data_IF_319034227159
#
_entry.id   IF_319034227159
#
_cell.length_a   1.000
_cell.length_b   1.000
_cell.length_c   1.000
_cell.angle_alpha   90.00
_cell.angle_beta   90.00
_cell.angle_gamma   90.00
#
_symmetry.space_group_name_H-M   'P 1'
#
loop_
_entity.id
_entity.type
_entity.pdbx_description
1 polymer ?
#
# COMPACT_ATOMS: atom_id res chain seq x y z
N UNK A 1 2.97 -29.43 6.09
CA UNK A 1 3.68 -30.18 7.03
C UNK A 1 4.03 -30.95 8.00
N UNK A 2 2.49 -31.39 7.85
CA UNK A 2 2.52 -32.47 8.66
C UNK A 2 3.58 -34.01 8.53
N UNK A 3 3.68 -33.88 6.90
CA UNK A 3 5.16 -34.63 6.51
C UNK A 3 6.33 -34.56 6.97
N UNK A 4 6.44 -33.05 7.27
CA UNK A 4 7.89 -32.40 7.38
C UNK A 4 7.91 -33.07 9.15
N UNK A 5 6.88 -33.06 9.87
CA UNK A 5 7.17 -32.90 11.06
C UNK A 5 7.52 -34.37 11.34
N UNK A 6 6.65 -35.42 10.36
CA UNK A 6 6.68 -37.32 10.71
C UNK A 6 8.49 -37.16 10.38
N UNK A 7 9.00 -36.52 8.62
CA UNK A 7 10.13 -36.92 8.54
C UNK A 7 11.44 -36.27 9.36
N UNK A 8 11.32 -35.22 10.50
CA UNK A 8 11.87 -34.41 11.23
C UNK A 8 12.04 -35.40 12.37
N UNK A 9 11.23 -36.45 13.10
CA UNK A 9 11.18 -37.04 13.85
C UNK A 9 11.37 -38.60 13.22
N UNK A 10 11.61 -38.72 12.30
CA UNK A 10 12.07 -40.35 11.53
C UNK A 10 13.81 -40.35 11.34
N UNK A 11 14.67 -40.99 12.23
CA UNK A 11 15.67 -41.17 12.37
C UNK A 11 16.48 -42.33 11.28
N UNK A 12 15.63 -42.76 9.84
CA UNK A 12 15.76 -43.70 9.29
C UNK A 12 16.00 -42.74 7.55
N UNK A 13 15.35 -41.21 7.65
CA UNK A 13 15.28 -40.39 6.71
C UNK A 13 16.35 -39.22 7.24
N UNK A 14 16.65 -38.74 5.40
CA UNK A 14 17.89 -37.51 5.67
C UNK A 14 17.44 -36.37 6.70
N UNK A 15 16.18 -35.71 7.15
CA UNK A 15 15.71 -34.64 7.34
C UNK A 15 15.27 -34.92 9.04
N UNK A 16 15.94 -35.83 9.45
CA UNK A 16 15.72 -36.15 10.93
C UNK A 16 16.28 -35.03 11.79
N UNK A 17 15.56 -34.74 12.48
CA UNK A 17 16.20 -33.38 13.08
C UNK A 17 16.87 -32.35 12.75
N UNK A 18 16.30 -31.98 11.06
CA UNK A 18 17.36 -31.39 10.58
C UNK A 18 16.67 -29.98 10.06
N UNK A 19 15.17 -30.29 10.39
CA UNK A 19 14.12 -29.01 10.51
C UNK A 19 14.04 -28.38 11.62
N UNK A 20 13.99 -26.99 11.69
CA UNK A 20 13.30 -26.31 13.02
C UNK A 20 11.10 -26.03 12.53
N UNK A 21 10.34 -26.93 13.37
CA UNK A 21 9.21 -26.62 12.97
C UNK A 21 8.65 -25.69 13.47
N UNK A 22 9.17 -24.48 14.57
CA UNK A 22 8.96 -24.02 15.91
C UNK A 22 8.86 -22.82 14.46
N UNK A 23 9.63 -22.68 13.84
CA UNK A 23 9.76 -21.10 12.49
C UNK A 23 9.40 -21.30 11.72
N UNK A 24 7.92 -21.55 10.80
CA UNK A 24 7.90 -21.63 9.71
C UNK A 24 7.27 -20.68 9.16
N UNK A 25 8.00 -20.18 7.51
CA UNK A 25 7.58 -19.38 6.49
C UNK A 25 6.84 -20.22 5.39
N UNK A 26 5.74 -20.07 5.32
CA UNK A 26 5.04 -20.40 4.29
C UNK A 26 5.27 -19.32 3.00
N UNK A 27 5.77 -19.87 1.13
CA UNK A 27 5.92 -19.09 0.57
C UNK A 27 5.19 -19.44 -0.58
N UNK A 28 4.58 -18.80 -1.63
CA UNK A 28 3.59 -19.08 -2.23
C UNK A 28 3.95 -17.84 -3.67
N UNK A 29 3.30 -18.65 -5.17
CA UNK A 29 3.61 -17.97 -6.06
C UNK A 29 2.05 -17.36 -7.25
N UNK A 30 1.35 -16.31 -7.43
CA UNK A 30 -0.13 -16.78 -8.47
C UNK A 30 -0.62 -16.88 -7.12
N UNK A 31 -1.57 -18.39 -7.75
CA UNK A 31 -2.61 -18.80 -6.84
C UNK A 31 -1.98 -19.56 -5.53
N UNK A 32 -0.65 -19.85 -5.80
CA UNK A 32 0.09 -20.31 -4.44
C UNK A 32 0.05 -19.43 -3.33
N UNK A 33 0.19 -17.78 -4.09
CA UNK A 33 0.37 -16.99 -2.94
C UNK A 33 -1.24 -16.84 -2.39
N UNK A 34 -2.39 -16.87 -2.66
CA UNK A 34 -3.69 -17.17 -1.97
C UNK A 34 -3.54 -18.24 -1.31
N UNK A 35 -3.01 -19.35 -1.22
CA UNK A 35 -2.95 -20.69 -1.34
C UNK A 35 -2.13 -20.36 0.11
N UNK A 36 -1.05 -19.64 0.24
CA UNK A 36 -0.12 -20.08 1.47
C UNK A 36 -1.10 -18.73 2.93
N UNK A 37 -2.07 -17.63 2.37
CA UNK A 37 -2.41 -16.96 2.84
C UNK A 37 -3.97 -17.81 3.52
N UNK A 38 -4.73 -18.90 3.01
CA UNK A 38 -5.93 -19.65 3.21
C UNK A 38 -5.17 -20.49 4.46
N UNK A 39 -4.34 -21.45 3.94
CA UNK A 39 -3.55 -22.16 4.49
C UNK A 39 -2.79 -21.81 5.95
N UNK A 40 -2.67 -20.41 6.07
CA UNK A 40 -2.16 -19.56 7.80
C UNK A 40 -3.58 -19.66 8.65
N UNK A 41 -4.52 -18.53 7.57
CA UNK A 41 -6.23 -18.54 8.53
C UNK A 41 -6.61 -20.46 8.54
N UNK A 42 -6.34 -21.53 7.82
CA UNK A 42 -6.94 -23.05 8.56
C UNK A 42 -5.99 -22.90 9.67
N UNK A 43 -4.55 -23.31 9.93
CA UNK A 43 -3.88 -23.65 10.69
C UNK A 43 -4.50 -23.68 12.07
N UNK A 44 -5.36 -22.41 12.17
CA UNK A 44 -5.40 -22.41 13.97
C UNK A 44 -7.02 -22.88 13.92
N UNK A 45 -7.90 -23.35 12.98
CA UNK A 45 -8.97 -23.62 12.95
C UNK A 45 -8.95 -25.41 13.49
N UNK A 46 -10.06 -25.69 13.82
CA UNK A 46 -10.43 -26.92 14.04
C UNK A 46 -10.87 -28.01 13.00
N UNK A 47 -11.89 -27.61 12.40
CA UNK A 47 -12.35 -27.93 11.57
C UNK A 47 -12.25 -27.09 10.30
N UNK A 48 -12.33 -27.52 8.90
CA UNK A 48 -12.30 -27.19 7.08
C UNK A 48 -14.07 -26.29 7.29
N UNK A 49 -13.53 -24.93 6.99
CA UNK A 49 -14.84 -24.20 7.01
C UNK A 49 -16.35 -24.52 6.44
N UNK A 50 -15.79 -25.03 5.33
CA UNK A 50 -16.99 -25.61 4.63
C UNK A 50 -17.58 -26.88 4.59
N UNK A 51 -17.12 -27.66 5.28
CA UNK A 51 -17.45 -29.31 6.19
C UNK A 51 -16.47 -29.79 7.41
N UNK A 52 -17.51 -29.18 8.15
CA UNK A 52 -16.92 -29.77 9.59
C UNK A 52 -16.70 -31.34 10.21
N UNK A 53 -16.55 -32.35 8.48
CA UNK A 53 -16.59 -33.79 8.82
C UNK A 53 -15.18 -33.69 8.73
N UNK A 54 -14.36 -32.98 8.13
CA UNK A 54 -13.07 -32.60 8.33
C UNK A 54 -12.14 -32.18 9.19
N UNK A 55 -11.90 -32.45 9.94
CA UNK A 55 -11.09 -32.84 11.36
C UNK A 55 -9.16 -32.00 11.33
N UNK A 56 -9.10 -30.28 11.67
CA UNK A 56 -8.03 -30.38 11.47
C UNK A 56 -7.00 -30.29 12.86
N UNK A 57 -5.80 -30.33 12.73
CA UNK A 57 -5.14 -30.19 14.05
C UNK A 57 -3.09 -30.09 13.09
N UNK A 58 -3.87 -28.91 12.95
CA UNK A 58 -2.43 -28.12 12.55
C UNK A 58 -1.52 -27.80 13.07
N UNK A 59 -2.09 -26.78 14.05
CA UNK A 59 -1.12 -25.76 14.70
C UNK A 59 -0.16 -25.85 14.58
N UNK A 60 0.91 -25.35 13.52
CA UNK A 60 1.95 -25.21 13.13
C UNK A 60 2.64 -23.46 13.67
N UNK A 61 3.86 -23.48 14.09
CA UNK A 61 3.93 -22.44 14.40
C UNK A 61 4.81 -21.56 13.28
N UNK A 62 3.99 -21.11 12.49
CA UNK A 62 4.41 -19.99 11.21
C UNK A 62 4.46 -18.65 11.90
N UNK A 63 5.58 -18.30 11.17
CA UNK A 63 5.66 -16.95 11.70
C UNK A 63 5.40 -15.94 10.66
N UNK A 64 5.41 -16.35 9.15
CA UNK A 64 5.32 -15.44 8.45
C UNK A 64 4.74 -16.00 7.19
N UNK A 65 4.56 -15.09 6.03
CA UNK A 65 3.80 -15.30 4.86
C UNK A 65 4.43 -15.01 3.81
N UNK A 66 5.01 -15.26 2.83
CA UNK A 66 5.32 -14.69 1.09
C UNK A 66 4.31 -14.91 0.15
N UNK A 67 3.49 -13.88 -0.49
CA UNK A 67 2.79 -14.45 -1.61
C UNK A 67 3.35 -13.44 -2.64
N UNK A 68 3.81 -13.85 -3.37
CA UNK A 68 4.60 -13.50 -4.48
C UNK A 68 3.50 -13.47 -6.16
N UNK A 69 3.26 -11.75 -6.48
CA UNK A 69 2.19 -11.77 -7.80
C UNK A 69 0.68 -12.66 -7.15
N UNK A 70 0.45 -12.58 -6.01
CA UNK A 70 -0.95 -13.24 -5.80
C UNK A 70 -2.34 -12.80 -5.96
N UNK A 71 -2.85 -13.94 -6.68
CA UNK A 71 -4.02 -13.30 -6.74
C UNK A 71 -5.47 -13.31 -5.30
N UNK A 72 -6.11 -12.60 -5.07
CA UNK A 72 -6.72 -12.53 -4.20
C UNK A 72 -8.72 -12.45 -4.50
N UNK A 73 -8.86 -13.23 -3.57
CA UNK A 73 -10.39 -13.62 -3.82
C UNK A 73 -11.00 -14.96 -4.71
N UNK A 74 -10.10 -15.74 -5.03
CA UNK A 74 -10.56 -16.76 -6.40
C UNK A 74 -11.11 -17.88 -5.36
N UNK A 75 -10.69 -17.94 -3.82
CA UNK A 75 -11.35 -18.59 -2.77
C UNK A 75 -11.78 -17.99 -1.25
N UNK A 76 -13.09 -17.83 -1.05
CA UNK A 76 -13.73 -17.44 -0.38
C UNK A 76 -14.08 -17.90 0.94
N UNK A 77 -13.05 -18.47 2.31
CA UNK A 77 -13.88 -20.15 2.85
C UNK A 77 -15.35 -18.80 3.42
N UNK A 78 -16.47 -20.22 3.54
CA UNK A 78 -17.45 -19.50 3.98
C UNK A 78 -18.15 -18.20 3.08
N UNK A 79 -17.67 -17.69 2.23
CA UNK A 79 -18.49 -16.48 1.62
C UNK A 79 -17.42 -15.08 1.86
N UNK A 80 -16.69 -14.85 2.77
CA UNK A 80 -15.91 -14.03 3.51
C UNK A 80 -14.12 -13.84 2.72
N UNK A 81 -13.73 -12.78 2.62
CA UNK A 81 -12.32 -12.83 2.39
C UNK A 81 -11.38 -13.31 3.44
N UNK A 82 -10.18 -14.07 2.95
CA UNK A 82 -9.67 -14.90 3.89
C UNK A 82 -9.12 -14.21 4.85
N UNK A 83 -9.24 -14.30 6.49
CA UNK A 83 -8.34 -13.58 7.52
C UNK A 83 -6.99 -13.88 7.73
N UNK A 84 -5.98 -13.13 7.79
CA UNK A 84 -5.11 -13.70 8.57
C UNK A 84 -4.85 -13.00 9.49
N UNK A 85 -4.11 -13.52 10.39
CA UNK A 85 -3.78 -12.59 11.96
C UNK A 85 -2.67 -13.60 12.36
N UNK A 86 -1.72 -12.11 13.44
CA UNK A 86 -1.00 -12.65 14.12
C UNK A 86 0.31 -13.67 13.17
N UNK A 87 0.65 -13.17 12.24
CA UNK A 87 2.13 -13.37 11.04
C UNK A 87 2.43 -12.32 10.99
N UNK A 88 3.47 -12.44 10.41
CA UNK A 88 4.04 -11.33 9.49
C UNK A 88 3.63 -11.61 7.88
N UNK A 89 3.79 -10.83 7.05
CA UNK A 89 3.10 -10.77 5.75
C UNK A 89 4.38 -9.87 5.09
N UNK A 90 4.03 -10.44 3.79
CA UNK A 90 4.83 -9.71 2.63
C UNK A 90 4.58 -10.65 1.37
N UNK A 91 4.00 -9.22 0.44
CA UNK A 91 3.86 -9.54 -0.90
C UNK A 91 4.74 -8.66 -1.83
N UNK A 92 4.89 -8.94 -3.22
CA UNK A 92 5.92 -8.65 -4.21
C UNK A 92 5.11 -8.83 -5.67
N UNK A 93 4.93 -7.85 -6.52
CA UNK A 93 4.26 -8.04 -7.66
C UNK A 93 5.01 -6.76 -8.47
N UNK A 94 5.08 -7.16 -9.62
CA UNK A 94 5.28 -6.44 -11.28
C UNK A 94 4.48 -5.64 -11.54
N UNK A 95 5.02 -4.27 -11.77
CA UNK A 95 3.97 -3.64 -12.69
C UNK A 95 3.92 -4.19 -14.50
N UNK A 96 4.50 -5.04 -14.81
CA UNK A 96 4.70 -5.36 -15.93
C UNK A 96 3.71 -7.00 -16.04
N UNK A 97 3.29 -7.00 -15.04
CA UNK A 97 2.38 -8.81 -14.90
C UNK A 97 1.14 -8.48 -15.48
N UNK A 98 1.52 -9.28 -16.62
CA UNK A 98 1.02 -9.31 -17.85
C UNK A 98 -0.56 -10.61 -17.55
N UNK A 99 -0.50 -11.54 -16.16
CA UNK A 99 -1.27 -12.51 -15.77
C UNK A 99 -2.22 -11.74 -15.16
N UNK A 100 -1.56 -10.96 -13.91
CA UNK A 100 -2.43 -10.85 -12.71
C UNK A 100 -2.20 -8.97 -13.04
N UNK A 101 -3.13 -8.53 -13.56
CA UNK A 101 -2.62 -6.52 -13.80
C UNK A 101 -3.06 -5.83 -13.05
N UNK A 102 -3.32 -6.02 -11.85
CA UNK A 102 -3.86 -5.57 -11.07
C UNK A 102 -2.87 -6.02 -9.57
N UNK A 103 -2.22 -5.10 -8.31
CA UNK A 103 -1.82 -5.26 -7.75
C UNK A 103 -2.91 -6.04 -6.22
N UNK A 104 -2.83 -7.55 -6.39
CA UNK A 104 -4.19 -8.04 -5.63
C UNK A 104 -3.23 -8.30 -4.44
N UNK A 105 -2.20 -8.65 -4.51
CA UNK A 105 -1.20 -8.81 -2.96
C UNK A 105 -1.82 -7.80 -1.92
N UNK A 106 -2.16 -6.61 -2.52
CA UNK A 106 -1.71 -5.44 -1.70
C UNK A 106 -3.36 -5.58 -0.90
N UNK A 107 -4.51 -6.09 -1.44
CA UNK A 107 -5.79 -6.51 -0.38
C UNK A 107 -5.75 -7.27 0.57
N UNK A 108 -4.99 -8.40 -0.01
CA UNK A 108 -4.59 -9.37 1.65
C UNK A 108 -3.31 -8.70 2.85
N UNK A 109 -2.80 -8.28 2.15
CA UNK A 109 -1.67 -7.62 3.10
C UNK A 109 -2.51 -6.52 4.04
N UNK A 110 -3.16 -5.63 3.49
CA UNK A 110 -4.25 -5.11 4.42
C UNK A 110 -5.00 -5.52 5.00
N UNK A 111 -5.88 -6.52 4.57
CA UNK A 111 -6.45 -7.13 6.11
C UNK A 111 -5.73 -8.40 6.89
N UNK A 112 -4.43 -8.18 6.91
CA UNK A 112 -3.82 -8.75 8.19
C UNK A 112 -4.18 -7.92 9.38
N UNK A 113 -4.04 -8.85 10.40
CA UNK A 113 -4.60 -8.42 12.02
C UNK A 113 -3.75 -8.70 12.62
N UNK A 114 -3.09 -7.93 13.65
CA UNK A 114 -2.65 -7.92 14.95
C UNK A 114 -3.46 -7.78 15.96
N UNK A 115 -3.30 -9.31 16.40
CA UNK A 115 -4.25 -9.21 17.62
C UNK A 115 -3.66 -9.46 19.19
N UNK A 116 -2.69 -10.49 18.93
CA UNK A 116 -1.94 -10.39 19.75
C UNK A 116 -0.80 -9.45 20.77
N UNK A 117 -0.05 -9.73 21.87
CA UNK A 117 1.18 -8.85 21.63
C UNK A 117 2.72 -9.12 21.13
N UNK A 118 2.56 -9.82 20.30
CA UNK A 118 4.19 -10.17 19.81
C UNK A 118 4.08 -8.86 18.56
N UNK A 119 5.34 -8.64 18.40
CA UNK A 119 5.57 -7.97 17.21
C UNK A 119 5.66 -8.76 15.95
N UNK A 120 4.41 -8.07 15.20
CA UNK A 120 4.47 -8.12 13.93
C UNK A 120 4.48 -7.44 12.52
N UNK A 121 4.49 -7.66 11.11
CA UNK A 121 4.78 -6.26 10.47
C UNK A 121 3.92 -7.21 9.29
N UNK A 122 3.38 -6.31 8.26
CA UNK A 122 3.03 -6.25 6.97
C UNK A 122 3.94 -5.62 6.00
N UNK A 123 4.41 -6.07 5.16
CA UNK A 123 5.02 -5.37 3.87
C UNK A 123 4.25 -5.40 2.49
N UNK A 124 4.52 -4.63 1.44
CA UNK A 124 4.44 -4.76 -0.01
C UNK A 124 5.27 -4.16 -0.74
N UNK A 125 5.71 -4.92 -1.73
CA UNK A 125 6.85 -4.26 -3.34
C UNK A 125 5.97 -4.28 -4.46
N UNK A 126 5.95 -3.79 -4.49
CA UNK A 126 5.72 -2.85 -6.01
C UNK A 126 7.02 -2.59 -6.94
N UNK A 127 7.07 -3.67 -8.10
CA UNK A 127 8.13 -3.48 -8.81
C UNK A 127 8.12 -2.73 -10.35
N UNK A 128 8.34 -1.80 -10.57
CA UNK A 128 8.65 -1.45 -11.80
C UNK A 128 9.15 -2.18 -12.67
N UNK A 129 8.81 -2.82 -13.51
CA UNK A 129 8.84 -3.59 -15.16
C UNK A 129 9.24 -4.52 -14.80
N UNK A 130 8.76 -5.27 -13.58
CA UNK A 130 8.88 -7.04 -13.27
C UNK A 130 7.93 -7.70 -13.84
N UNK A 131 7.71 -8.46 -14.69
CA UNK A 131 6.21 -9.42 -14.80
C UNK A 131 6.07 -10.55 -14.14
N UNK A 132 4.67 -11.46 -14.07
CA UNK A 132 4.76 -12.46 -13.32
C UNK A 132 5.63 -13.95 -13.26
N UNK A 133 6.05 -14.27 -14.54
CA UNK A 133 7.13 -14.95 -14.51
C UNK A 133 8.46 -15.68 -14.29
N UNK A 134 9.02 -14.45 -14.07
CA UNK A 134 10.58 -14.12 -14.25
C UNK A 134 10.62 -14.31 -12.28
N UNK A 135 9.63 -14.23 -11.35
CA UNK A 135 9.96 -14.93 -9.83
C UNK A 135 10.14 -16.35 -10.10
N UNK A 136 10.30 -17.11 -10.93
CA UNK A 136 10.83 -18.10 -10.58
C UNK A 136 11.75 -18.71 -12.37
N UNK A 137 12.37 -19.70 -12.94
CA UNK A 137 13.13 -19.59 -13.43
C UNK A 137 12.40 -20.52 -14.83
N UNK A 138 10.99 -20.88 -14.83
CA UNK A 138 10.48 -21.84 -15.69
C UNK A 138 9.33 -21.26 -16.47
N UNK A 139 8.67 -20.08 -16.19
CA UNK A 139 7.83 -19.42 -16.69
C UNK A 139 8.04 -18.24 -17.97
N UNK A 140 9.53 -17.50 -17.18
CA UNK A 140 10.13 -16.33 -18.47
C UNK A 140 9.41 -15.29 -18.46
N UNK A 141 9.65 -14.65 -20.00
CA UNK A 141 9.06 -13.32 -19.94
C UNK A 141 7.45 -13.30 -21.04
N UNK A 142 6.65 -14.46 -20.73
CA UNK A 142 5.74 -15.04 -21.49
C UNK A 142 4.70 -14.98 -21.17
N UNK A 143 4.34 -14.50 -19.92
CA UNK A 143 2.74 -14.78 -18.91
C UNK A 143 1.91 -15.17 -19.35
N UNK A 144 1.52 -15.63 -20.48
CA UNK A 144 0.26 -15.64 -20.99
C UNK A 144 0.75 -16.85 -21.92
N UNK A 145 -0.32 -17.72 -21.97
CA UNK A 145 -0.57 -19.07 -23.34
C UNK A 145 -0.18 -18.35 -24.85
N UNK A 146 -0.16 -19.31 -25.96
CA UNK A 146 0.08 -18.85 -27.12
C UNK A 146 -1.57 -18.74 -27.74
N UNK A 147 -1.92 -17.86 -28.53
CA UNK A 147 -1.44 -16.85 -29.08
C UNK A 147 -1.05 -15.56 -28.04
N UNK A 148 -1.40 -15.63 -26.97
CA UNK A 148 -1.46 -14.19 -25.83
C UNK A 148 -0.19 -14.00 -26.02
N UNK A 149 1.17 -14.38 -25.50
CA UNK A 149 1.84 -13.76 -25.46
C UNK A 149 3.18 -12.97 -26.81
N UNK A 150 2.56 -13.16 -27.94
CA UNK A 150 2.56 -12.54 -29.14
C UNK A 150 2.81 -11.09 -28.89
N UNK A 151 1.85 -10.59 -28.13
CA UNK A 151 1.37 -9.43 -28.19
C UNK A 151 1.87 -8.32 -26.85
N UNK A 152 2.33 -8.82 -26.09
CA UNK A 152 2.91 -8.50 -24.67
C UNK A 152 4.15 -7.64 -25.39
N UNK A 153 4.36 -6.51 -24.82
CA UNK A 153 5.98 -5.62 -24.78
C UNK A 153 6.82 -6.00 -23.94
N UNK A 154 7.56 -7.18 -24.53
CA UNK A 154 8.34 -8.01 -23.91
C UNK A 154 9.49 -7.10 -23.69
N UNK A 155 9.52 -6.05 -24.51
CA UNK A 155 11.18 -5.24 -24.61
C UNK A 155 11.03 -4.08 -23.19
N UNK A 156 9.52 -3.82 -22.47
CA UNK A 156 9.32 -3.36 -20.94
C UNK A 156 9.72 -4.02 -19.44
N UNK A 157 10.03 -5.35 -20.17
CA UNK A 157 10.26 -5.90 -19.35
C UNK A 157 11.92 -6.06 -18.54
N UNK A 158 12.13 -5.89 -17.30
CA UNK A 158 13.29 -5.70 -16.48
C UNK A 158 14.30 -7.40 -17.13
N UNK A 159 15.22 -7.17 -17.04
CA UNK A 159 16.18 -8.38 -17.39
C UNK A 159 15.82 -9.30 -15.79
N UNK A 160 15.95 -10.62 -16.29
CA UNK A 160 15.85 -11.98 -15.32
C UNK A 160 16.57 -11.74 -14.15
N UNK A 161 17.87 -11.54 -14.30
CA UNK A 161 18.52 -11.52 -13.23
C UNK A 161 18.38 -10.35 -12.09
N UNK A 162 17.57 -9.29 -12.60
CA UNK A 162 17.63 -7.89 -12.19
C UNK A 162 16.02 -8.20 -11.03
N UNK A 163 15.03 -8.97 -11.73
CA UNK A 163 14.11 -9.52 -11.19
C UNK A 163 14.38 -10.07 -10.29
N UNK A 164 15.08 -11.89 -10.48
CA UNK A 164 15.49 -12.67 -9.23
C UNK A 164 16.71 -11.65 -8.50
N UNK A 165 17.42 -10.91 -8.73
CA UNK A 165 18.02 -10.45 -7.34
C UNK A 165 16.94 -9.72 -6.43
N UNK A 166 16.31 -9.24 -6.97
CA UNK A 166 15.02 -8.22 -5.92
C UNK A 166 14.56 -9.05 -5.46
N UNK A 167 13.83 -10.16 -6.00
CA UNK A 167 13.23 -11.14 -5.07
C UNK A 167 14.20 -12.09 -3.68
N UNK A 168 15.42 -12.23 -4.60
CA UNK A 168 16.20 -12.81 -3.69
C UNK A 168 16.27 -12.02 -2.44
N UNK A 169 17.08 -11.05 -2.83
CA UNK A 169 16.90 -9.80 -1.21
C UNK A 169 15.73 -9.56 -0.41
N UNK A 170 14.82 -9.59 -1.02
CA UNK A 170 13.85 -9.43 -0.21
C UNK A 170 13.03 -10.70 0.44
N UNK A 171 12.83 -11.81 -0.04
CA UNK A 171 12.82 -12.67 0.83
C UNK A 171 13.59 -13.83 1.64
N UNK A 172 14.79 -13.21 1.54
CA UNK A 172 15.80 -13.90 1.84
C UNK A 172 15.80 -12.95 3.49
N UNK A 173 15.60 -11.37 3.30
CA UNK A 173 15.52 -10.46 4.15
C UNK A 173 14.01 -10.37 5.48
N UNK A 174 13.27 -11.11 4.69
CA UNK A 174 11.72 -11.38 5.00
C UNK A 174 12.20 -12.82 6.00
N UNK A 175 12.39 -13.27 5.67
CA UNK A 175 12.25 -15.40 6.18
C UNK A 175 13.84 -15.12 7.16
N UNK A 176 14.33 -14.03 7.24
CA UNK A 176 15.16 -13.84 8.32
C UNK A 176 14.51 -13.10 9.05
N UNK A 177 13.83 -11.95 9.14
CA UNK A 177 13.24 -10.77 9.97
C UNK A 177 12.13 -11.89 10.69
N UNK A 178 11.57 -12.58 10.14
CA UNK A 178 10.59 -13.55 10.41
C UNK A 178 10.39 -14.75 11.36
N UNK A 179 11.83 -15.09 10.85
CA UNK A 179 12.72 -16.18 12.42
C UNK A 179 13.64 -15.47 13.09
N UNK A 180 13.85 -14.73 12.95
CA UNK A 180 15.09 -14.04 13.84
C UNK A 180 14.63 -12.86 13.98
N UNK A 181 13.65 -11.90 15.09
CA UNK A 181 13.41 -10.74 15.30
C UNK A 181 14.67 -10.08 15.46
N UNK A 182 15.08 -8.76 14.80
CA UNK A 182 15.92 -7.98 15.46
C UNK A 182 17.23 -8.22 14.55
N UNK A 183 16.81 -8.87 12.98
CA UNK A 183 18.25 -9.53 11.99
C UNK A 183 18.68 -7.96 11.64
N UNK A 184 17.93 -6.97 11.32
CA UNK A 184 18.08 -5.56 11.48
C UNK A 184 17.84 -5.58 9.98
N UNK A 185 16.81 -6.50 8.88
CA UNK A 185 16.26 -6.63 7.75
C UNK A 185 15.17 -5.80 7.76
N UNK A 186 14.70 -5.34 8.89
CA UNK A 186 13.33 -4.55 9.00
C UNK A 186 12.99 -3.56 8.20
N UNK A 187 14.27 -2.50 8.35
CA UNK A 187 14.32 -0.83 7.30
C UNK A 187 14.34 -1.28 6.09
N UNK A 188 14.28 -2.34 5.21
CA UNK A 188 14.34 -2.78 4.18
C UNK A 188 13.08 -2.99 3.60
N UNK A 189 12.10 -3.08 4.47
CA UNK A 189 10.81 -3.02 3.94
C UNK A 189 9.81 -1.95 4.17
N UNK A 190 10.37 -1.05 5.33
CA UNK A 190 10.09 0.45 4.76
C UNK A 190 10.21 1.25 4.07
N UNK A 191 12.15 1.25 3.79
CA UNK A 191 12.48 1.98 2.62
C UNK A 191 13.30 0.71 2.01
N UNK A 192 13.53 0.89 0.46
CA UNK A 192 14.20 0.15 -0.32
C UNK A 192 15.65 0.45 -0.32
N UNK A 193 15.51 1.72 0.13
CA UNK A 193 17.18 2.66 -0.13
C UNK A 193 18.03 2.24 0.95
N UNK A 194 17.38 1.91 2.45
CA UNK A 194 18.38 1.06 3.05
C UNK A 194 19.35 -0.27 2.81
N UNK A 195 18.64 -0.75 1.81
CA UNK A 195 19.56 -1.78 0.72
C UNK A 195 19.71 -1.67 -0.11
N UNK A 196 19.85 -0.82 -0.66
CA UNK A 196 20.02 0.17 -2.05
C UNK A 196 21.50 -0.69 -2.95
N UNK A 197 21.99 -0.78 -1.97
CA UNK A 197 23.82 -1.68 -2.43
C UNK A 197 23.36 -3.03 -3.00
N UNK A 198 22.45 -3.70 -1.96
CA UNK A 198 21.99 -5.31 -2.82
C UNK A 198 21.40 -5.16 -4.06
N UNK A 199 20.67 -3.93 -4.66
CA UNK A 199 19.31 -3.87 -5.98
C UNK A 199 19.96 -3.36 -6.51
N UNK A 200 19.45 -3.98 -7.70
CA UNK A 200 19.54 -3.20 -9.26
C UNK A 200 18.86 -1.54 -8.62
N UNK A 201 19.19 -1.34 -9.48
CA UNK A 201 18.81 0.25 -10.22
C UNK A 201 17.59 0.30 -10.47
N UNK A 202 16.11 -0.02 -9.84
CA UNK A 202 14.73 0.20 -10.40
C UNK A 202 14.31 0.86 -9.46
N UNK A 203 12.86 1.38 -9.85
CA UNK A 203 11.94 2.04 -8.98
C UNK A 203 10.95 0.95 -7.98
N UNK A 204 11.25 1.19 -6.65
CA UNK A 204 10.48 -0.16 -5.92
C UNK A 204 9.35 1.33 -5.03
N UNK A 205 8.24 0.64 -5.21
CA UNK A 205 7.45 1.24 -3.86
C UNK A 205 6.70 0.48 -2.66
N UNK A 206 7.59 0.97 -1.39
CA UNK A 206 7.23 0.12 -0.27
C UNK A 206 5.70 0.51 -0.22
N UNK A 207 5.14 -0.82 0.99
CA UNK A 207 3.97 -0.35 1.49
C UNK A 207 4.57 -1.23 2.95
N UNK A 208 3.90 -0.58 3.94
CA UNK A 208 4.48 -0.78 4.99
C UNK A 208 3.41 -0.36 6.56
N UNK A 209 3.13 -2.05 7.13
CA UNK A 209 2.41 -1.46 8.56
C UNK A 209 2.81 -2.33 9.74
N UNK A 210 3.03 -1.73 10.77
CA UNK A 210 3.03 -2.98 12.07
C UNK A 210 2.41 -2.90 13.23
N UNK A 211 2.53 -3.67 13.88
CA UNK A 211 1.79 -3.87 15.01
C UNK A 211 1.78 -2.91 16.33
N UNK A 212 2.87 -2.44 16.39
CA UNK A 212 3.38 -1.50 17.20
C UNK A 212 2.45 -0.10 16.81
N UNK A 213 2.77 0.58 15.75
CA UNK A 213 2.00 1.64 14.95
C UNK A 213 0.76 1.78 15.79
N UNK A 214 0.60 2.96 16.46
CA UNK A 214 -0.62 3.76 16.82
C UNK A 214 -1.40 4.63 15.50
N UNK A 215 -2.25 3.94 14.87
CA UNK A 215 -3.09 4.61 13.63
C UNK A 215 -3.98 5.12 13.85
N UNK A 216 -4.01 6.87 14.00
CA UNK A 216 -4.84 8.07 13.82
C UNK A 216 -6.33 8.16 12.82
N UNK A 217 -5.71 7.95 12.16
CA UNK A 217 -6.78 7.59 10.47
C UNK A 217 -6.39 6.74 9.69
N UNK A 218 -7.25 5.68 9.60
CA UNK A 218 -7.27 4.73 9.14
C UNK A 218 -8.23 4.82 8.00
N UNK A 219 -9.62 5.75 8.21
CA UNK A 219 -10.70 6.16 7.08
C UNK A 219 -11.61 4.75 6.84
N UNK A 220 -11.65 3.82 7.73
CA UNK A 220 -12.62 2.47 7.79
C UNK A 220 -13.77 2.89 8.44
N UNK A 221 -13.65 3.36 10.03
CA UNK A 221 -14.38 3.75 10.98
C UNK A 221 -15.81 3.81 10.67
N UNK A 222 -15.98 4.87 10.01
CA UNK A 222 -17.65 5.51 9.62
C UNK A 222 -17.56 6.63 8.42
N UNK A 223 -18.74 7.38 8.25
CA UNK A 223 -18.54 8.27 7.11
C UNK A 223 -19.00 9.51 7.06
N UNK A 224 -18.00 9.76 8.89
CA UNK A 224 -18.28 11.07 9.01
C UNK A 224 -16.30 11.60 9.08
N UNK A 225 -16.61 12.28 7.73
CA UNK A 225 -14.83 13.05 7.30
C UNK A 225 -14.53 14.26 8.38
N UNK A 226 -15.29 14.35 9.25
CA UNK A 226 -14.59 14.96 10.48
C UNK A 226 -14.06 14.21 11.94
N UNK A 227 -13.81 13.23 11.80
CA UNK A 227 -13.61 12.16 12.69
C UNK A 227 -12.31 11.53 12.63
N UNK A 228 -11.92 10.50 12.93
CA UNK A 228 -10.46 9.49 12.92
C UNK A 228 -10.70 8.53 13.83
N UNK A 229 -10.07 7.25 13.63
CA UNK A 229 -10.45 6.20 13.95
C UNK A 229 -9.67 6.15 15.33
N UNK A 230 -9.03 6.66 15.64
CA UNK A 230 -8.16 7.33 17.07
C UNK A 230 -7.33 7.94 17.51
N UNK A 231 -8.23 8.60 18.87
CA UNK A 231 -7.65 9.46 19.58
C UNK A 231 -7.57 10.71 18.54
N UNK A 232 -8.31 11.48 17.92
CA UNK A 232 -8.74 12.39 17.46
C UNK A 232 -9.78 12.63 17.94
N UNK A 233 -9.79 14.22 18.09
CA UNK A 233 -10.58 15.37 18.42
C UNK A 233 -11.84 15.72 17.15
N UNK A 234 -10.97 16.07 16.14
CA UNK A 234 -11.59 16.43 14.68
C UNK A 234 -10.79 16.55 13.75
N UNK A 235 -11.53 16.28 12.18
CA UNK A 235 -10.73 16.78 10.76
C UNK A 235 -11.14 17.72 10.45
N UNK A 236 -10.39 19.04 10.06
CA UNK A 236 -10.70 20.28 9.17
C UNK A 236 -10.09 20.25 7.76
N UNK A 237 -10.95 20.99 6.94
CA UNK A 237 -9.89 21.60 6.01
C UNK A 237 -10.32 22.64 5.39
N UNK A 238 -9.61 23.27 4.38
CA UNK A 238 -10.01 24.68 3.82
C UNK A 238 -8.85 25.07 2.64
N UNK A 239 -9.44 25.53 1.68
CA UNK A 239 -9.66 25.79 0.48
C UNK A 239 -8.67 24.65 -0.34
N UNK A 240 -9.90 23.27 0.00
CA UNK A 240 -9.32 22.48 -1.16
C UNK A 240 -10.76 22.29 -2.09
N UNK A 241 -10.31 22.03 -3.17
CA UNK A 241 -11.28 21.59 -4.62
C UNK A 241 -12.02 20.27 -4.21
N UNK A 242 -11.14 19.41 -3.63
CA UNK A 242 -11.88 18.15 -3.47
C UNK A 242 -11.26 17.85 -2.03
N UNK A 243 -12.56 16.93 -1.32
CA UNK A 243 -12.04 16.30 0.32
C UNK A 243 -13.36 15.19 0.61
N UNK A 244 -12.66 14.59 0.07
CA UNK A 244 -13.34 12.79 -0.02
C UNK A 244 -12.83 11.89 0.90
N UNK A 245 -13.52 10.54 1.44
CA UNK A 245 -13.47 9.17 1.92
C UNK A 245 -13.89 8.29 0.59
N UNK A 246 -13.25 7.32 0.55
CA UNK A 246 -13.39 6.64 -0.69
C UNK A 246 -12.65 5.53 -0.82
N UNK A 247 -13.27 4.49 -1.51
CA UNK A 247 -12.95 3.03 -1.92
C UNK A 247 -11.40 3.16 -2.74
N UNK A 248 -10.25 2.28 -2.26
CA UNK A 248 -9.05 2.87 -3.29
C UNK A 248 -9.37 2.24 -4.31
N UNK A 249 -9.30 2.77 -5.74
CA UNK A 249 -9.34 1.92 -6.93
C UNK A 249 -8.01 1.16 -7.51
N UNK A 250 -7.85 0.04 -8.01
CA UNK A 250 -6.64 -0.37 -8.06
C UNK A 250 -7.44 -0.70 -9.93
N UNK A 251 -6.57 -1.05 -11.10
CA UNK A 251 -6.76 -0.88 -12.39
C UNK A 251 -7.99 -1.44 -12.70
N UNK A 252 -8.32 -2.89 -11.84
CA UNK A 252 -10.04 -3.23 -11.77
C UNK A 252 -10.62 -3.52 -10.88
N UNK A 253 -11.62 -2.82 -10.28
CA UNK A 253 -11.75 -2.75 -9.11
C UNK A 253 -11.50 -2.02 -7.75
N UNK A 254 -11.49 -2.23 -6.81
CA UNK A 254 -10.86 -1.52 -5.72
C UNK A 254 -10.03 -2.99 -4.77
N UNK A 255 -8.86 -2.05 -4.01
CA UNK A 255 -8.32 -2.56 -3.03
C UNK A 255 -8.70 -2.87 -1.57
N UNK A 256 -10.78 -2.80 -1.90
CA UNK A 256 -11.59 -2.97 -0.68
C UNK A 256 -11.07 -2.46 0.34
N UNK A 257 -10.33 -1.36 0.73
CA UNK A 257 -9.97 -0.22 2.17
C UNK A 257 -10.25 1.07 1.18
N UNK A 258 -10.64 1.84 2.33
CA UNK A 258 -10.61 3.41 2.39
C UNK A 258 -9.46 4.19 2.35
N UNK A 259 -9.56 5.17 1.94
CA UNK A 259 -8.56 6.21 1.95
C UNK A 259 -9.35 7.95 1.98
N UNK A 260 -8.22 8.95 2.12
CA UNK A 260 -8.77 10.08 1.86
C UNK A 260 -8.12 10.70 0.40
N UNK A 261 -9.25 11.46 -0.27
CA UNK A 261 -8.29 12.09 -1.52
C UNK A 261 -8.93 13.53 -1.56
N UNK A 262 -7.66 14.04 -1.52
CA UNK A 262 -7.59 15.47 -1.05
C UNK A 262 -6.83 16.25 -2.33
N UNK A 263 -7.64 17.17 -3.21
CA UNK A 263 -7.20 18.11 -4.04
C UNK A 263 -7.50 19.40 -4.07
N UNK A 264 -6.48 20.04 -4.58
CA UNK A 264 -6.20 21.53 -4.47
C UNK A 264 -6.05 21.99 -6.01
N UNK A 265 -6.64 23.23 -6.05
CA UNK A 265 -6.49 24.29 -6.89
C UNK A 265 -6.19 25.59 -7.02
N UNK A 266 -4.80 26.25 -6.63
CA UNK A 266 -4.56 27.49 -6.47
C UNK A 266 -3.98 28.27 -7.04
N UNK A 267 -5.05 28.09 -8.82
CA UNK A 267 -4.37 28.58 -9.72
C UNK A 267 -4.57 30.36 -9.43
N UNK A 268 -6.21 30.71 -9.00
CA UNK A 268 -6.72 32.27 -8.47
C UNK A 268 -6.07 32.51 -7.12
N UNK A 269 -5.96 31.57 -6.09
CA UNK A 269 -6.35 31.79 -4.96
C UNK A 269 -4.50 31.77 -3.89
N UNK A 270 -4.72 33.14 -2.96
CA UNK A 270 -3.24 33.46 -2.28
C UNK A 270 -2.90 32.05 -1.04
N UNK A 271 -3.92 31.46 -0.85
CA UNK A 271 -3.76 30.73 0.11
C UNK A 271 -3.99 29.39 -0.26
N UNK A 272 -2.88 28.29 0.67
CA UNK A 272 -2.73 27.11 -0.61
C UNK A 272 -3.69 26.37 0.56
N UNK A 273 -4.72 25.34 -0.02
CA UNK A 273 -5.57 24.03 0.49
C UNK A 273 -4.25 23.45 1.56
N UNK A 274 -5.81 22.77 2.24
CA UNK A 274 -4.88 22.68 3.97
C UNK A 274 -5.59 21.31 4.17
N UNK A 275 -5.77 20.51 4.40
CA UNK A 275 -6.01 19.07 5.55
C UNK A 275 -5.40 19.53 7.02
N UNK A 276 -6.58 19.12 8.33
CA UNK A 276 -5.82 18.90 9.70
C UNK A 276 -6.75 18.05 9.92
N UNK A 277 -5.09 17.37 10.77
CA UNK A 277 -5.84 16.43 12.29
C UNK A 277 -5.47 16.98 13.14
N UNK A 278 -6.49 17.00 13.77
CA UNK A 278 -6.88 17.68 15.99
C UNK A 278 -6.61 16.26 16.50
N UNK A 279 -5.58 16.21 17.35
CA UNK A 279 -5.38 14.78 17.98
C UNK A 279 -5.74 15.15 18.97
N UNK A 280 -6.77 14.41 19.90
CA UNK A 280 -6.94 14.62 21.28
C UNK A 280 -5.91 13.99 22.37
N UNK A 281 -6.46 14.84 23.52
CA UNK A 281 -5.94 15.08 24.88
C UNK A 281 -5.27 12.98 24.81
N UNK A 282 -6.35 12.44 25.07
CA UNK A 282 -6.04 10.95 25.74
C UNK A 282 -5.09 9.82 24.52
N UNK A 283 -4.40 10.96 23.60
CA UNK A 283 -3.57 10.11 22.77
C UNK A 283 -2.23 10.29 23.10
N UNK A 284 -1.60 11.09 23.82
CA UNK A 284 -0.72 11.61 24.15
C UNK A 284 0.58 10.16 25.08
N UNK A 285 -0.28 9.93 25.88
CA UNK A 285 0.48 8.83 26.92
C UNK A 285 0.80 7.45 25.57
N UNK A 286 -0.04 7.22 24.25
CA UNK A 286 -0.31 6.32 23.41
C UNK A 286 1.04 6.21 22.72
N UNK A 287 1.14 8.01 22.25
CA UNK A 287 2.13 8.02 21.39
C UNK A 287 3.78 8.39 21.81
N UNK A 288 3.80 8.57 23.17
CA UNK A 288 4.98 9.01 24.13
C UNK A 288 5.79 8.14 23.64
N UNK A 289 7.08 8.74 23.19
CA UNK A 289 8.32 7.50 22.78
C UNK A 289 8.23 7.52 21.38
N UNK A 290 7.19 7.76 20.72
CA UNK A 290 7.43 7.44 19.48
C UNK A 290 8.49 8.01 18.49
N UNK A 291 9.27 7.52 17.31
CA UNK A 291 10.16 8.24 16.68
C UNK A 291 9.85 8.77 15.22
N UNK A 292 9.12 8.75 14.65
CA UNK A 292 8.45 8.83 13.70
C UNK A 292 6.76 9.27 13.46
N UNK A 293 6.60 10.09 12.30
CA UNK A 293 4.78 9.97 11.66
C UNK A 293 4.82 9.44 10.97
N UNK A 294 4.20 8.21 10.28
CA UNK A 294 4.17 7.56 9.24
C UNK A 294 2.56 7.91 8.82
N UNK A 295 2.78 7.60 7.30
CA UNK A 295 1.48 7.60 6.78
C UNK A 295 1.57 6.80 5.42
N UNK A 296 0.73 6.57 4.36
CA UNK A 296 0.82 5.98 3.13
C UNK A 296 0.11 7.24 2.10
N UNK A 297 0.65 7.11 1.08
CA UNK A 297 0.22 8.32 0.38
C UNK A 297 0.83 8.55 -1.43
N UNK A 298 0.12 8.48 -2.33
CA UNK A 298 0.58 8.67 -3.11
C UNK A 298 -0.39 9.92 -4.68
N UNK A 299 -0.04 10.29 -5.08
CA UNK A 299 -1.61 11.15 -6.46
C UNK A 299 -2.60 10.02 -6.52
N UNK A 300 -3.84 10.77 -6.75
CA UNK A 300 -4.76 10.14 -6.46
C UNK A 300 -5.34 9.76 -7.96
N UNK A 301 -4.92 10.55 -8.93
CA UNK A 301 -4.46 10.56 -10.61
C UNK A 301 -6.12 10.52 -11.05
N UNK A 302 -6.87 11.93 -10.38
CA UNK A 302 -8.33 12.39 -10.49
C UNK A 302 -8.13 13.57 -10.55
N UNK A 303 -8.91 14.30 -11.07
CA UNK A 303 -9.19 15.82 -11.73
C UNK A 303 -9.39 16.65 -9.90
N UNK A 304 -8.75 17.65 -9.24
CA UNK A 304 -8.84 17.89 -8.30
C UNK A 304 -10.29 18.75 -8.83
N UNK A 305 -10.86 19.04 -9.61
CA UNK A 305 -12.00 20.49 -10.06
C UNK A 305 -11.88 21.47 -9.87
N UNK A 306 -12.24 22.23 -9.63
CA UNK A 306 -12.36 23.90 -8.81
C UNK A 306 -12.63 24.23 -7.47
N UNK A 307 -12.10 24.99 -7.01
CA UNK A 307 -12.45 25.42 -5.95
C UNK A 307 -13.84 26.02 -5.46
N UNK A 308 -14.84 25.53 -4.53
CA UNK A 308 -16.10 26.11 -4.32
C UNK A 308 -16.44 27.94 -4.83
N UNK A 309 -15.51 28.09 -4.49
CA UNK A 309 -15.65 30.55 -4.65
C UNK A 309 -15.13 30.54 -5.66
N UNK A 310 -15.12 29.36 -6.92
CA UNK A 310 -14.51 30.12 -8.32
C UNK A 310 -16.03 29.94 -9.35
N UNK A 311 -17.17 29.67 -8.55
CA UNK A 311 -18.37 29.71 -9.57
C UNK A 311 -19.30 30.92 -9.41
N UNK A 312 -18.22 32.52 -9.69
CA UNK A 312 -19.34 33.04 -10.15
C UNK A 312 -19.17 33.24 -11.59
N UNK A 313 -20.36 32.84 -12.35
CA UNK A 313 -20.38 33.30 -13.52
C UNK A 313 -20.37 31.87 -14.64
N UNK A 314 -21.16 31.06 -14.58
CA UNK A 314 -22.05 29.92 -15.62
C UNK A 314 -23.57 30.58 -15.21
N UNK A 315 -24.19 31.27 -15.66
CA UNK A 315 -25.64 31.95 -15.66
C UNK A 315 -26.23 30.15 -16.23
N UNK A 316 -27.25 29.79 -15.11
CA UNK A 316 -28.50 28.99 -15.47
C UNK A 316 -28.76 29.37 -17.26
N UNK A 317 -29.38 28.32 -17.68
CA UNK A 317 -30.51 27.98 -18.86
C UNK A 317 -30.66 26.68 -19.19
N UNK A 318 -31.86 25.80 -18.60
CA UNK A 318 -32.56 25.10 -19.05
C UNK A 318 -31.90 23.62 -19.03
N UNK A 319 -32.66 22.54 -19.09
CA UNK A 319 -33.87 22.24 -18.90
C UNK A 319 -34.23 21.15 -18.17
N UNK A 320 -35.34 21.06 -17.54
CA UNK A 320 -35.96 19.44 -16.89
C UNK A 320 -36.31 18.49 -17.96
N UNK A 321 -35.89 17.34 -17.70
CA UNK A 321 -37.36 16.20 -18.50
C UNK A 321 -36.56 14.64 -17.78
N UNK A 322 -38.01 14.10 -17.22
CA UNK A 322 -37.84 13.16 -16.31
C UNK A 322 -37.65 11.63 -17.06
N UNK A 323 -37.12 10.64 -16.34
CA UNK A 323 -37.45 9.13 -16.62
C UNK A 323 -36.37 8.40 -17.33
N UNK A 324 -35.78 7.41 -16.86
CA UNK A 324 -35.25 5.69 -16.86
C UNK A 324 -34.99 5.28 -18.28
N UNK A 325 -33.79 4.93 -18.41
CA UNK A 325 -33.35 3.79 -19.42
C UNK A 325 -31.79 3.56 -19.53
N UNK A 326 -31.20 2.71 -18.61
CA UNK A 326 -29.60 1.57 -18.95
C UNK A 326 -29.66 1.85 -20.67
N UNK A 327 -28.10 2.60 -20.64
CA UNK A 327 -27.28 2.18 -21.75
C UNK A 327 -26.00 3.15 -22.16
N UNK A 328 -25.24 2.19 -22.39
CA UNK A 328 -23.99 2.40 -22.40
C UNK A 328 -23.59 4.23 -23.37
N UNK A 329 -22.66 5.26 -22.98
CA UNK A 329 -21.66 6.28 -23.80
C UNK A 329 -21.30 6.84 -22.81
N UNK A 330 -19.84 6.57 -22.58
CA UNK A 330 -19.15 7.12 -22.21
C UNK A 330 -18.18 7.29 -22.94
N UNK A 331 -17.64 7.94 -24.47
CA UNK A 331 -16.97 8.33 -25.38
C UNK A 331 -16.44 9.89 -25.20
N UNK A 332 -15.16 10.09 -24.77
CA UNK A 332 -14.20 11.06 -25.74
C UNK A 332 -14.18 12.66 -25.36
N UNK A 333 -13.87 12.75 -24.15
CA UNK A 333 -12.91 14.36 -24.29
C UNK A 333 -11.42 14.06 -24.98
N UNK A 334 -11.33 14.78 -26.11
CA UNK A 334 -9.54 14.69 -26.16
C UNK A 334 -8.37 14.44 -25.41
N UNK A 335 -7.49 14.24 -25.44
CA UNK A 335 -6.39 13.78 -25.35
C UNK A 335 -5.13 15.72 -25.82
N UNK A 336 -5.51 16.30 -24.95
CA UNK A 336 -4.26 17.46 -25.28
C UNK A 336 -2.99 16.55 -24.93
N UNK A 337 -2.45 16.59 -26.53
CA UNK A 337 -0.88 15.52 -26.17
C UNK A 337 0.30 16.81 -25.37
N UNK A 338 0.16 16.13 -23.91
CA UNK A 338 1.48 16.62 -22.95
C UNK A 338 2.25 16.20 -23.24
N UNK A 339 3.43 17.34 -23.58
CA UNK A 339 4.57 17.68 -23.81
C UNK A 339 4.77 16.30 -22.74
N UNK A 340 6.11 15.66 -23.47
CA UNK A 340 6.98 14.77 -22.96
C UNK A 340 8.29 15.36 -21.44
N UNK A 341 7.65 15.79 -20.50
CA UNK A 341 8.18 16.51 -19.17
C UNK A 341 8.02 15.59 -18.40
N UNK A 342 9.02 14.67 -17.83
CA UNK A 342 9.39 14.09 -16.50
C UNK A 342 7.82 14.06 -15.22
N UNK A 343 7.37 13.77 -15.57
CA UNK A 343 5.83 13.66 -14.11
C UNK A 343 6.94 14.36 -13.08
N UNK A 344 6.17 15.65 -12.28
CA UNK A 344 6.59 15.89 -11.40
C UNK A 344 5.90 14.84 -10.08
N UNK A 345 7.14 14.87 -8.88
CA UNK A 345 6.15 14.22 -7.66
C UNK A 345 5.77 14.98 -7.26
N UNK A 346 3.98 14.63 -6.37
CA UNK A 346 3.62 15.58 -5.55
C UNK A 346 4.00 16.08 -4.20
N UNK A 347 4.22 16.88 -4.12
CA UNK A 347 5.06 17.62 -2.91
C UNK A 347 4.19 18.40 -2.01
N UNK A 348 4.50 18.33 -0.93
CA UNK A 348 3.63 19.21 -0.17
C UNK A 348 4.15 19.61 1.26
N UNK A 349 4.12 20.97 2.30
CA UNK A 349 4.28 21.27 3.70
C UNK A 349 3.65 20.62 4.57
N UNK A 350 4.82 19.77 5.26
CA UNK A 350 4.03 19.32 6.40
C UNK A 350 4.38 20.31 7.64
N UNK A 351 3.09 20.25 8.18
CA UNK A 351 3.25 21.56 9.77
C UNK A 351 2.93 20.30 10.78
N UNK A 352 3.15 20.25 11.77
CA UNK A 352 3.15 20.12 13.13
C UNK A 352 2.82 21.06 14.16
N UNK A 353 1.90 21.15 14.76
CA UNK A 353 1.23 22.43 15.90
C UNK A 353 1.95 21.08 17.36
N UNK A 354 2.23 21.67 18.24
CA UNK A 354 2.37 21.34 19.24
C UNK A 354 1.51 21.97 20.78
N UNK A 355 1.08 21.33 21.84
CA UNK A 355 0.53 21.76 22.46
C UNK A 355 0.23 23.04 23.17
N UNK A 356 2.01 23.83 22.73
CA UNK A 356 1.86 25.46 23.17
C UNK A 356 1.71 26.33 21.88
N UNK A 357 1.07 26.12 20.54
CA UNK A 357 0.94 26.83 19.71
C UNK A 357 2.47 26.68 19.08
N UNK A 358 3.44 26.04 19.09
CA UNK A 358 4.46 26.34 18.51
C UNK A 358 4.85 25.73 16.86
N UNK A 359 4.62 25.65 15.95
CA UNK A 359 4.82 25.14 14.42
C UNK A 359 6.18 24.43 14.41
N UNK A 360 6.49 23.30 13.18
CA UNK A 360 7.28 22.90 13.35
C UNK A 360 7.16 21.91 11.48
N UNK A 361 7.71 22.46 11.15
CA UNK A 361 7.70 22.57 9.35
C UNK A 361 8.66 21.40 8.41
N UNK A 362 8.57 20.46 7.90
CA UNK A 362 9.01 19.32 7.02
C UNK A 362 8.42 19.75 5.45
N UNK A 363 9.15 19.73 4.39
CA UNK A 363 8.97 19.61 2.74
C UNK A 363 9.06 18.14 2.72
N UNK A 364 8.20 17.47 2.27
CA UNK A 364 8.23 15.97 1.99
C UNK A 364 8.88 15.72 0.89
N UNK A 365 9.75 16.72 0.05
CA UNK A 365 10.28 16.13 -0.96
C UNK A 365 11.41 16.45 -0.70
N UNK A 366 11.78 16.93 0.99
CA UNK A 366 13.08 17.15 1.03
C UNK A 366 13.60 16.04 2.03
N UNK A 367 12.69 15.20 2.02
CA UNK A 367 12.92 13.66 2.87
C UNK A 367 13.09 12.47 1.90
N UNK A 368 11.49 12.60 1.14
CA UNK A 368 11.54 11.34 0.36
C UNK A 368 10.41 11.64 -0.35
N UNK A 369 10.58 12.06 -1.81
CA UNK A 369 9.73 11.77 -2.96
C UNK A 369 9.09 10.67 -3.32
N UNK A 370 7.47 11.13 -3.52
CA UNK A 370 6.37 10.69 -3.86
C UNK A 370 6.52 10.02 -5.30
N UNK A 371 7.08 8.69 -5.89
CA UNK A 371 7.17 8.48 -6.60
C UNK A 371 5.78 8.56 -7.88
N UNK A 372 6.11 9.38 -8.99
CA UNK A 372 4.69 9.12 -9.98
C UNK A 372 4.42 7.89 -10.47
N UNK A 373 2.95 7.98 -10.49
CA UNK A 373 2.20 6.60 -11.15
C UNK A 373 2.95 5.88 -12.24
N UNK A 374 3.46 4.84 -11.52
CA UNK A 374 4.15 3.77 -12.64
C UNK A 374 2.97 3.54 -14.21
N UNK A 375 3.35 3.41 -15.53
CA UNK A 375 2.56 3.96 -16.29
C UNK A 375 2.83 2.24 -17.40
N UNK A 376 2.55 1.00 -16.93
CA UNK A 376 3.53 0.14 -17.50
C UNK A 376 2.61 -0.12 -19.21
N UNK A 377 3.16 -0.19 -19.97
CA UNK A 377 2.66 -0.52 -21.53
C UNK A 377 2.86 -2.27 -21.04
N UNK A 378 2.33 -2.87 -20.81
CA UNK A 378 2.69 -4.38 -20.99
C UNK A 378 2.25 -4.87 -22.01
N UNK A 379 1.52 -4.22 -23.05
CA UNK A 379 1.31 -4.87 -24.51
C UNK A 379 1.42 -3.89 -25.65
N UNK A 380 1.64 -4.83 -26.60
CA UNK A 380 2.75 -3.55 -27.73
C UNK A 380 2.00 -2.66 -28.46
N UNK A 381 0.20 -2.98 -28.28
CA UNK A 381 -0.53 -1.79 -28.97
C UNK A 381 -2.14 -1.80 -27.83
N UNK A 382 -2.24 -0.51 -27.67
CA UNK A 382 -3.77 -0.45 -26.69
C UNK A 382 -4.70 -1.02 -27.64
N UNK A 383 -4.71 -1.09 -28.87
CA UNK A 383 -6.12 -1.86 -30.11
C UNK A 383 -6.32 -3.58 -29.42
N UNK A 384 -5.28 -3.50 -28.63
CA UNK A 384 -5.73 -5.16 -28.41
C UNK A 384 -5.93 -5.49 -27.26
N UNK A 385 -6.16 -4.16 -26.09
CA UNK A 385 -6.24 -4.52 -24.89
C UNK A 385 -6.33 -2.95 -24.25
N UNK A 386 -7.53 -2.68 -23.61
CA UNK A 386 -8.08 -0.98 -23.18
C UNK A 386 -7.96 -1.42 -21.41
N UNK A 387 -6.95 -1.28 -20.95
CA UNK A 387 -6.23 -1.04 -19.54
C UNK A 387 -5.94 0.08 -18.80
N UNK A 388 -6.25 0.66 -17.66
CA UNK A 388 -6.48 1.62 -17.19
C UNK A 388 -4.28 1.83 -16.96
N UNK A 389 -4.22 3.11 -17.58
CA UNK A 389 -2.82 3.52 -17.79
C UNK A 389 -1.80 3.31 -16.66
N UNK A 390 -2.54 3.47 -15.79
CA UNK A 390 -1.80 3.21 -14.22
C UNK A 390 -2.58 2.40 -13.13
N UNK A 391 -1.71 1.75 -11.86
CA UNK A 391 -2.64 1.67 -10.63
C UNK A 391 -2.02 2.94 -9.47
N UNK A 392 -2.87 3.32 -9.03
CA UNK A 392 -2.58 4.22 -7.36
C UNK A 392 -2.35 3.16 -6.37
N UNK A 393 -0.92 3.47 -6.59
CA UNK A 393 0.04 3.01 -5.30
C UNK A 393 0.36 3.75 -4.51
N UNK A 394 0.08 3.50 -3.50
CA UNK A 394 0.41 4.32 -1.92
C UNK A 394 1.72 3.93 -1.54
N UNK A 395 2.02 4.51 -1.26
CA UNK A 395 3.71 4.30 -0.64
C UNK A 395 3.98 4.86 0.77
N UNK A 396 4.77 3.94 1.36
CA UNK A 396 5.38 4.03 2.96
C UNK A 396 5.78 5.26 3.21
N UNK A 397 5.67 6.47 3.42
CA UNK A 397 6.21 7.43 4.20
C UNK A 397 6.71 7.20 5.72
N UNK A 398 7.51 7.50 6.36
CA UNK A 398 8.54 7.48 7.75
C UNK A 398 9.13 8.59 7.60
N UNK A 399 8.79 9.58 8.33
CA UNK A 399 9.20 10.81 8.49
C UNK A 399 9.29 10.80 10.01
N UNK A 400 11.36 11.07 10.63
CA UNK A 400 11.32 10.88 11.95
C UNK A 400 11.04 12.62 12.45
N UNK A 401 10.58 12.05 13.68
CA UNK A 401 9.79 13.36 14.32
C UNK A 401 11.02 14.13 14.60
N UNK A 402 12.88 13.50 14.75
CA UNK A 402 13.92 14.58 15.27
C UNK A 402 14.49 14.86 14.09
N UNK A 403 13.65 15.08 12.89
CA UNK A 403 14.10 15.94 11.26
C UNK A 403 13.06 16.84 11.05
N UNK A 404 11.57 16.50 11.83
CA UNK A 404 10.71 17.72 11.82
C UNK A 404 10.99 18.88 12.84
N UNK A 405 11.05 20.10 12.35
CA UNK A 405 11.99 21.35 13.42
C UNK A 405 11.27 22.48 13.52
N UNK A 406 11.16 23.18 14.72
CA UNK A 406 10.86 24.39 14.71
C UNK A 406 11.73 25.29 13.67
N UNK A 407 11.33 26.79 13.47
CA UNK A 407 12.15 27.46 13.06
C UNK A 407 13.32 27.78 13.92
N UNK A 408 13.40 27.40 15.37
CA UNK A 408 14.74 27.83 16.33
C UNK A 408 15.32 26.42 16.22
N UNK A 409 14.81 25.49 15.19
CA UNK A 409 15.66 24.19 15.12
C UNK A 409 15.78 23.06 16.30
N UNK A 410 14.51 23.22 17.30
CA UNK A 410 14.12 22.41 17.74
C UNK A 410 13.58 21.30 17.34
N UNK A 411 13.56 19.72 17.62
CA UNK A 411 13.09 18.73 17.13
C UNK A 411 11.86 18.65 18.08
N UNK A 412 10.47 18.07 17.80
CA UNK A 412 9.58 17.61 17.76
C UNK A 412 9.67 16.93 19.10
N UNK A 413 8.41 16.74 19.78
CA UNK A 413 8.45 15.08 20.36
C UNK A 413 7.05 14.70 20.22
N UNK A 414 6.50 13.38 20.18
CA UNK A 414 5.45 12.67 19.54
C UNK A 414 4.38 13.23 20.41
N UNK A 415 4.43 13.16 21.83
CA UNK A 415 3.42 12.99 23.33
C UNK A 415 3.07 14.93 23.37
N UNK A 416 3.74 15.93 22.50
CA UNK A 416 3.51 17.04 22.67
C UNK A 416 2.61 17.87 21.34
N UNK A 417 2.09 16.39 20.06
CA UNK A 417 1.62 17.50 19.16
C UNK A 417 0.39 17.04 19.22
N UNK A 418 -0.17 18.21 18.75
CA UNK A 418 -1.25 18.54 19.07
C UNK A 418 -2.28 18.49 17.86
N UNK A 419 -1.66 19.25 16.01
CA UNK A 419 -2.04 18.91 15.09
C UNK A 419 -1.05 18.31 14.01
N UNK A 420 -2.04 18.18 13.13
CA UNK A 420 -1.13 17.06 12.26
C UNK A 420 -1.59 18.16 10.54
N UNK A 421 -0.71 19.09 9.84
CA UNK A 421 -1.50 19.57 8.85
C UNK A 421 -0.59 19.17 7.56
N UNK A 422 -1.34 18.89 6.75
CA UNK A 422 -0.62 18.86 5.41
C UNK A 422 -1.44 19.93 4.74
N UNK A 423 -0.28 20.64 4.46
CA UNK A 423 -0.29 22.14 3.21
C UNK A 423 -0.08 22.09 2.01
N UNK A 424 -0.89 22.26 1.18
CA UNK A 424 -0.75 22.11 -0.74
C UNK A 424 0.15 23.45 -0.85
N UNK A 425 0.89 23.71 -0.96
CA UNK A 425 1.49 25.29 -1.03
C UNK A 425 2.57 25.03 -2.42
N UNK A 426 2.99 23.39 -2.73
CA UNK A 426 4.40 23.47 -3.94
C UNK A 426 3.61 23.35 -5.27
N UNK A 427 2.98 22.51 -5.58
CA UNK A 427 2.41 22.58 -6.93
C UNK A 427 0.95 23.81 -7.16
N UNK A 428 0.48 24.34 -7.76
CA UNK A 428 -0.52 24.72 -8.37
C UNK A 428 -1.80 24.09 -8.06
N UNK A 429 -1.77 23.07 -8.55
CA UNK A 429 -2.78 21.98 -8.37
C UNK A 429 -2.46 20.79 -8.37
N UNK A 430 -3.26 19.64 -8.09
CA UNK A 430 -2.64 18.21 -7.75
C UNK A 430 -3.82 17.59 -6.95
N UNK A 431 -3.32 16.37 -6.76
CA UNK A 431 -4.43 15.60 -6.04
C UNK A 431 -3.30 14.63 -5.30
N UNK A 432 -3.46 14.66 -3.95
CA UNK A 432 -3.01 13.13 -2.72
C UNK A 432 -4.38 12.39 -2.01
N UNK A 433 -3.95 10.88 -2.48
CA UNK A 433 -4.68 9.86 -2.13
C UNK A 433 -3.70 9.78 -0.45
N UNK A 434 -5.02 9.77 0.96
CA UNK A 434 -3.79 9.64 1.76
C UNK A 434 -4.53 8.41 3.35
N UNK A 435 -3.61 7.40 3.33
CA UNK A 435 -3.96 6.56 3.92
C UNK A 435 -3.09 6.21 5.19
N UNK A 436 -3.96 5.42 6.79
CA UNK A 436 -3.18 5.02 7.64
C UNK A 436 -2.34 5.74 8.40
N UNK A 437 -2.65 7.28 8.64
CA UNK A 437 -1.93 8.60 9.30
C UNK A 437 -1.60 8.00 10.39
N UNK A 438 -0.43 8.11 11.23
CA UNK A 438 -0.26 7.49 12.84
C UNK A 438 1.32 7.67 12.89
N UNK A 439 1.49 7.39 14.05
CA UNK A 439 3.11 7.11 14.74
C UNK A 439 3.48 5.88 14.76
N UNK A 440 4.76 5.68 14.62
CA UNK A 440 5.47 4.45 14.93
C UNK A 440 6.79 4.47 15.81
N UNK A 441 6.78 3.91 16.49
CA UNK A 441 8.00 3.44 17.70
C UNK A 441 9.20 2.90 17.47
#
# INVERSE_FOLDING_TARGET
>A
LELWREWNQCDTVRFFRQVDMERVVLIGHSRGGEAVSVASCFNSLPFYPDNAKELFDFNFKIRGIVAIAPVDGQYSPAGIPTPVADVNYFTIQGSMDADLRSYDGLRQMRRVQFKDSTYHFAAGLYLHGANHGQFNRSWGIFDQAYPGYLFLNRKAIIPVEQQEKVALVYLTAFVLESCHPESGYLPLFKDYRSGRHWLPDLVHLNQFHESSATIVCAYEEDLDLSTGSYGVDSIGASGLALWKEGRIPKKWGTHRNNGVFLGWNNEKDSIPGRYTIYLDSSLTSQIEGSLALTFMAADAQIDPGKRLDDDEEESDEDSENDSDGDSDDAEKKAKEEEDDEDPVPVDFMLVLTDTIGLEYRLKLGDYQNLQPPIKPTIFKSKLFWEDPESEVTLQYVYLPLKKIKSISGRAISAEAIRSISFVFDAEKEGTLLLDQVGFSR
#
